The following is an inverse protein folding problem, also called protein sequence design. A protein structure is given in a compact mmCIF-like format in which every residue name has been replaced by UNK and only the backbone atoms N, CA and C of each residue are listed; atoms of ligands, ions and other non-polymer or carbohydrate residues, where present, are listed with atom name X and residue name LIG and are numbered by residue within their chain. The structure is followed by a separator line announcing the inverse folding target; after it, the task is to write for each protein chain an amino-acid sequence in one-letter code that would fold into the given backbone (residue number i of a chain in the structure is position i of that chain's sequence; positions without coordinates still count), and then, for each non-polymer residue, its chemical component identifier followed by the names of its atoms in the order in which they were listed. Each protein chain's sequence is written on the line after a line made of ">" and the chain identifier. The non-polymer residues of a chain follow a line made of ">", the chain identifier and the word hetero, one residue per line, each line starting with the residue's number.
data_IF_323365831750
#
_entry.id   IF_323365831750
#
_cell.length_a   1.000
_cell.length_b   1.000
_cell.length_c   1.000
_cell.angle_alpha   90.00
_cell.angle_beta   90.00
_cell.angle_gamma   90.00
#
_symmetry.space_group_name_H-M   'P 1'
#
loop_
_entity.id
_entity.type
_entity.pdbx_description
1 polymer ?
#
# COMPACT_ATOMS: atom_id res chain seq x y z
N UNK A 1 2.12 3.36 -4.80
CA UNK A 1 2.63 2.04 -4.31
C UNK A 1 0.44 2.18 -3.66
N UNK A 2 0.44 0.84 -3.68
CA UNK A 2 -0.91 0.85 -2.87
C UNK A 2 -1.11 0.00 -1.90
N UNK A 3 -2.40 -0.24 -0.86
CA UNK A 3 -2.43 -1.36 -0.35
C UNK A 3 -3.89 -2.18 -0.55
N UNK A 4 -4.10 -3.41 -0.05
CA UNK A 4 -3.29 -3.99 0.79
C UNK A 4 -2.02 -4.44 0.42
N UNK A 5 -0.84 -4.33 1.47
CA UNK A 5 0.57 -4.86 0.98
C UNK A 5 0.55 -6.19 2.30
N UNK A 6 0.33 -7.56 1.67
CA UNK A 6 0.84 -8.57 2.22
C UNK A 6 1.92 -9.74 2.65
N UNK A 7 2.81 -9.36 3.78
CA UNK A 7 3.57 -10.17 4.47
C UNK A 7 3.26 -11.24 5.33
N UNK A 8 4.52 -12.08 5.41
CA UNK A 8 4.49 -13.63 6.60
C UNK A 8 5.20 -12.24 7.95
N UNK A 9 4.01 -12.25 8.61
CA UNK A 9 4.36 -11.41 9.94
C UNK A 9 6.16 -11.41 10.90
N UNK A 10 6.64 -12.88 10.95
CA UNK A 10 7.89 -13.13 11.07
C UNK A 10 9.05 -12.33 10.33
N UNK A 11 8.85 -12.01 8.94
CA UNK A 11 9.45 -11.17 8.41
C UNK A 11 9.72 -9.98 8.30
N UNK A 12 8.38 -9.08 8.46
CA UNK A 12 8.19 -7.77 8.45
C UNK A 12 8.89 -7.28 9.93
N UNK A 13 8.00 -8.16 10.83
CA UNK A 13 8.82 -7.95 12.27
C UNK A 13 10.26 -7.60 12.47
N UNK A 14 10.61 -8.78 11.85
CA UNK A 14 12.09 -8.80 11.94
C UNK A 14 13.28 -7.24 10.91
N UNK A 15 12.40 -7.06 9.77
CA UNK A 15 12.86 -5.74 9.21
C UNK A 15 12.91 -4.83 9.58
N UNK A 16 11.50 -4.30 10.52
CA UNK A 16 11.46 -3.40 11.00
C UNK A 16 12.26 -3.34 12.55
N UNK A 17 12.64 -4.19 12.95
CA UNK A 17 13.60 -4.68 14.43
C UNK A 17 15.15 -3.67 13.37
N UNK A 18 15.16 -4.18 12.92
CA UNK A 18 16.72 -4.31 12.08
C UNK A 18 16.79 -2.54 11.42
N UNK A 19 15.54 -1.91 10.69
CA UNK A 19 15.74 -0.40 10.73
C UNK A 19 15.70 0.15 11.74
N UNK A 20 15.15 0.00 12.40
CA UNK A 20 15.51 0.84 14.20
C UNK A 20 17.10 1.08 14.24
N UNK A 21 17.23 -0.37 13.92
CA UNK A 21 18.87 -0.11 14.50
C UNK A 21 20.42 0.89 13.22
N UNK A 22 19.64 0.71 11.87
CA UNK A 22 19.90 1.19 10.81
C UNK A 22 19.87 3.07 10.86
N UNK A 23 19.15 3.29 11.97
CA UNK A 23 18.42 4.93 11.47
C UNK A 23 18.45 5.34 10.00
N UNK A 24 17.89 4.36 9.24
CA UNK A 24 17.54 4.46 7.70
C UNK A 24 16.21 4.93 7.53
N UNK A 25 16.06 6.16 6.50
CA UNK A 25 14.85 6.67 6.29
C UNK A 25 14.33 5.45 5.08
N UNK A 26 12.68 5.55 5.66
CA UNK A 26 11.94 4.37 4.88
C UNK A 26 10.25 4.69 4.60
N UNK A 27 10.06 4.70 3.35
CA UNK A 27 8.91 5.28 2.78
C UNK A 27 7.14 4.14 3.29
N UNK A 28 7.60 3.02 3.20
CA UNK A 28 6.50 1.99 3.36
C UNK A 28 7.05 0.44 4.10
N UNK A 29 6.00 -0.22 3.84
CA UNK A 29 6.58 -1.67 4.35
C UNK A 29 7.03 -2.58 3.43
N UNK A 30 6.94 -2.47 2.19
CA UNK A 30 7.90 -2.75 0.70
C UNK A 30 9.25 -2.40 1.22
N UNK A 31 9.33 -1.16 0.87
CA UNK A 31 11.16 -0.81 1.33
C UNK A 31 11.51 -1.49 2.68
N UNK A 32 10.92 -1.40 3.78
CA UNK A 32 11.11 -2.16 5.07
C UNK A 32 11.61 -3.56 4.58
N UNK A 33 10.81 -4.14 3.96
CA UNK A 33 10.96 -5.70 3.94
C UNK A 33 12.11 -6.03 2.51
N UNK A 34 12.20 -5.17 1.72
CA UNK A 34 13.01 -5.43 0.49
C UNK A 34 14.67 -5.33 0.86
N UNK A 35 14.76 -4.51 2.04
CA UNK A 35 16.09 -3.99 2.56
C UNK A 35 16.66 -5.22 2.86
N UNK A 36 16.22 -6.12 3.50
CA UNK A 36 16.99 -7.51 4.05
C UNK A 36 16.06 -9.01 3.13
N UNK A 37 14.98 -8.94 2.65
CA UNK A 37 14.47 -10.12 2.06
C UNK A 37 14.62 -9.58 0.84
N UNK A 38 15.45 -9.16 0.22
CA UNK A 38 15.17 -9.00 -1.56
C UNK A 38 13.67 -8.92 -1.93
N UNK A 39 13.48 -8.69 -2.78
CA UNK A 39 12.71 -7.53 -4.16
C UNK A 39 11.34 -8.72 -3.92
N UNK A 40 10.17 -7.82 -3.71
CA UNK A 40 8.46 -7.70 -3.58
C UNK A 40 8.20 -8.49 -4.64
N UNK A 41 6.81 -9.12 -4.50
CA UNK A 41 6.29 -9.62 -5.65
C UNK A 41 5.27 -8.47 -5.74
N UNK A 42 4.68 -7.53 -7.41
CA UNK A 42 4.24 -6.35 -7.85
C UNK A 42 2.59 -7.43 -7.77
N UNK A 43 1.42 -7.10 -7.74
CA UNK A 43 0.44 -7.37 -8.51
C UNK A 43 -0.20 -6.18 -8.91
N UNK A 44 -0.59 -6.21 -10.07
CA UNK A 44 -1.81 -5.66 -10.83
C UNK A 44 -3.13 -4.60 -10.00
N UNK A 45 -2.83 -3.34 -9.95
CA UNK A 45 -3.58 -3.11 -8.94
C UNK A 45 -4.75 -2.00 -9.45
N UNK A 46 -5.99 -1.63 -9.13
CA UNK A 46 -7.01 -0.91 -9.77
C UNK A 46 -7.01 0.40 -9.47
N UNK A 47 -7.05 1.14 -10.28
CA UNK A 47 -7.03 2.35 -10.36
C UNK A 47 -7.88 3.60 -9.85
N UNK A 48 -9.10 2.49 -9.11
CA UNK A 48 -10.15 2.68 -8.03
C UNK A 48 -9.70 2.96 -6.76
N UNK A 49 -9.22 2.37 -6.47
CA UNK A 49 -8.33 1.67 -5.21
C UNK A 49 -7.57 3.18 -4.70
N UNK A 50 -7.93 5.02 -4.57
CA UNK A 50 -7.17 5.98 -4.68
C UNK A 50 -7.18 5.98 -3.53
N UNK A 51 -6.00 6.92 -2.78
CA UNK A 51 -5.46 7.72 -1.33
C UNK A 51 -6.69 8.73 -1.56
N UNK A 52 -7.05 9.10 -0.66
CA UNK A 52 -7.49 10.10 -0.58
C UNK A 52 -6.83 10.87 0.63
N UNK A 53 -5.81 12.04 0.27
CA UNK A 53 -5.27 12.67 0.51
C UNK A 53 -5.43 14.23 0.36
N UNK A 54 -6.36 14.55 -0.25
CA UNK A 54 -6.55 16.30 -0.68
C UNK A 54 -8.35 16.22 -0.41
N UNK A 55 -9.30 17.27 -0.24
CA UNK A 55 -10.38 17.43 -0.25
C UNK A 55 -11.27 17.35 -1.70
N UNK A 56 -10.34 17.75 -3.02
CA UNK A 56 -10.71 16.95 -4.40
C UNK A 56 -10.75 15.77 -4.58
N UNK A 57 -10.10 14.72 -3.60
CA UNK A 57 -9.58 12.95 -3.53
C UNK A 57 -11.66 12.68 -3.37
N UNK A 58 -12.00 13.27 -2.35
CA UNK A 58 -13.50 13.02 -2.30
C UNK A 58 -14.45 13.21 -3.19
N UNK A 59 -14.12 14.03 -3.97
CA UNK A 59 -15.29 14.57 -5.09
C UNK A 59 -15.01 12.72 -6.65
N UNK A 60 -13.57 12.37 -6.48
CA UNK A 60 -13.49 11.61 -7.08
C UNK A 60 -13.61 9.96 -6.58
N UNK A 61 -13.63 9.76 -5.54
CA UNK A 61 -13.93 8.90 -4.76
C UNK A 61 -15.47 8.71 -5.00
N UNK A 62 -16.68 9.29 -4.47
CA UNK A 62 -17.93 9.24 -4.62
C UNK A 62 -18.25 8.98 -5.99
N UNK A 63 -17.66 9.71 -7.20
CA UNK A 63 -17.88 9.72 -8.41
C UNK A 63 -17.50 7.80 -8.98
N UNK A 64 -16.54 7.71 -8.31
CA UNK A 64 -16.13 5.90 -8.42
C UNK A 64 -16.77 5.02 -7.62
N UNK A 65 -17.48 5.36 -6.58
CA UNK A 65 -18.38 4.23 -5.62
C UNK A 65 -19.41 4.71 -6.46
N UNK A 66 -20.42 5.92 -7.02
CA UNK A 66 -21.40 5.57 -7.95
C UNK A 66 -21.31 4.62 -9.06
N UNK A 67 -20.35 4.78 -9.83
CA UNK A 67 -20.25 3.68 -10.84
C UNK A 67 -20.49 2.26 -10.97
N UNK A 68 -20.02 1.73 -9.25
CA UNK A 68 -20.27 0.63 -8.89
C UNK A 68 -21.70 0.03 -8.52
N UNK A 69 -21.94 0.85 -8.06
CA UNK A 69 -23.81 0.51 -7.35
C UNK A 69 -24.77 0.66 -9.15
N UNK A 70 -24.05 1.53 -9.90
CA UNK A 70 -24.65 1.31 -11.22
C UNK A 70 -24.30 -0.08 -11.96
N UNK A 71 -23.17 -0.20 -11.78
CA UNK A 71 -22.82 -2.00 -12.84
C UNK A 71 -22.93 -2.82 -12.38
N UNK A 72 -23.98 -3.12 -11.05
CA UNK A 72 -24.55 -4.28 -10.30
C UNK A 72 -26.13 -4.28 -10.35
N UNK A 73 -26.82 -3.83 -11.40
CA UNK A 73 -28.46 -3.71 -11.91
C UNK A 73 -28.29 -4.11 -13.66
#
# INVERSE_FOLDING_TARGET
>A
MHTPQCFYTKNILEAHEKIKELDKFVTDDTMVYEEYFGPVYLYEDEYTNIKITTTEDLLLAELILSKEKHSQC
#
